data_IF_968240627848
#
_entry.id   IF_968240627848
#
_cell.length_a   1.000
_cell.length_b   1.000
_cell.length_c   1.000
_cell.angle_alpha   90.00
_cell.angle_beta   90.00
_cell.angle_gamma   90.00
#
_symmetry.space_group_name_H-M   'P 1'
#
loop_
_entity.id
_entity.type
_entity.pdbx_description
1 polymer ?
#
# COMPACT_ATOMS: atom_id res chain seq x y z
N UNK A 1 -11.44 -3.10 -15.30
CA UNK A 1 -10.35 -3.72 -14.78
C UNK A 1 -10.04 -3.12 -13.15
N UNK A 2 -9.17 -3.86 -12.36
CA UNK A 2 -8.80 -3.29 -11.24
C UNK A 2 -7.60 -2.71 -10.92
N UNK A 3 -7.52 -1.57 -10.87
CA UNK A 3 -6.03 -0.93 -10.69
C UNK A 3 -5.87 -0.52 -9.69
N UNK A 4 -4.23 -0.40 -8.97
CA UNK A 4 -3.98 0.37 -7.55
C UNK A 4 -4.21 1.87 -7.99
N UNK A 5 -5.13 2.20 -6.71
CA UNK A 5 -5.22 3.58 -6.90
C UNK A 5 -4.06 4.79 -5.87
N UNK A 6 -3.34 5.31 -6.34
CA UNK A 6 -2.46 5.96 -5.44
C UNK A 6 -2.48 7.56 -5.45
N UNK A 7 -2.65 7.94 -3.95
CA UNK A 7 -3.09 9.39 -3.60
C UNK A 7 -1.74 9.98 -3.22
N UNK A 8 -0.95 10.64 -3.76
CA UNK A 8 0.47 11.07 -3.18
C UNK A 8 0.46 11.88 -2.35
N UNK A 9 0.76 12.05 -0.92
CA UNK A 9 0.98 12.78 0.11
C UNK A 9 -0.70 13.84 0.31
N UNK A 10 -1.54 13.03 0.62
CA UNK A 10 -2.88 13.82 0.81
C UNK A 10 -2.68 14.61 2.13
N UNK A 11 -3.51 15.96 2.26
CA UNK A 11 -2.81 16.22 3.36
C UNK A 11 -3.81 15.70 4.47
N UNK A 12 -3.55 16.73 6.02
CA UNK A 12 -3.94 16.18 7.39
C UNK A 12 -5.14 16.34 7.30
N UNK A 13 -6.19 16.64 6.89
CA UNK A 13 -7.43 16.65 6.64
C UNK A 13 -8.33 15.33 6.17
N UNK A 14 -8.28 15.00 4.94
CA UNK A 14 -7.86 13.85 4.13
C UNK A 14 -7.05 12.26 5.26
N UNK A 15 -6.22 12.30 5.80
CA UNK A 15 -5.95 11.19 6.65
C UNK A 15 -7.22 11.54 8.01
N UNK A 16 -7.58 12.56 8.41
CA UNK A 16 -8.32 12.61 9.49
C UNK A 16 -9.35 12.18 9.24
N UNK A 17 -9.86 12.50 8.40
CA UNK A 17 -11.44 12.25 7.77
C UNK A 17 -11.39 10.81 7.63
N UNK A 18 -10.34 10.06 7.00
CA UNK A 18 -10.34 8.96 7.14
C UNK A 18 -10.44 8.09 8.21
N UNK A 19 -9.73 8.64 9.70
CA UNK A 19 -9.18 7.99 10.63
C UNK A 19 -8.26 6.92 10.24
N UNK A 20 -7.38 7.18 9.82
CA UNK A 20 -6.11 6.55 8.99
C UNK A 20 -5.64 6.12 10.55
N UNK A 21 -4.77 6.86 11.41
CA UNK A 21 -4.36 6.87 13.07
C UNK A 21 -4.80 6.15 13.72
N UNK A 22 -6.16 5.40 13.24
CA UNK A 22 -6.72 4.35 14.29
C UNK A 22 -6.97 2.70 13.75
N UNK A 23 -6.27 2.66 12.57
CA UNK A 23 -6.08 2.04 11.49
C UNK A 23 -5.16 1.16 12.22
N UNK A 24 -5.05 -0.40 12.37
CA UNK A 24 -3.87 -1.17 12.39
C UNK A 24 -2.83 -1.16 12.12
N UNK A 25 -1.17 -1.22 12.31
CA UNK A 25 -0.21 -0.57 11.46
C UNK A 25 0.30 -2.34 11.14
N UNK A 26 1.20 -2.48 10.24
CA UNK A 26 1.85 -2.92 9.66
C UNK A 26 3.60 -3.28 9.33
N UNK A 27 4.73 -3.97 9.70
CA UNK A 27 5.42 -3.71 9.37
C UNK A 27 6.37 -4.59 8.43
N UNK A 28 7.99 -4.44 7.89
CA UNK A 28 8.04 -5.27 6.93
C UNK A 28 9.33 -4.85 6.78
N UNK A 29 10.20 -5.96 6.66
CA UNK A 29 11.67 -5.47 6.78
C UNK A 29 12.29 -5.54 4.63
N UNK A 30 13.28 -5.05 4.46
CA UNK A 30 13.42 -4.96 3.36
C UNK A 30 13.75 -6.67 2.69
N UNK A 31 13.27 -6.57 1.87
CA UNK A 31 12.94 -8.37 1.19
C UNK A 31 11.86 -8.27 -0.25
N UNK A 32 11.45 -9.28 -0.38
CA UNK A 32 10.99 -9.87 -1.92
C UNK A 32 9.83 -10.82 -1.90
N UNK A 33 9.08 -10.69 -2.23
CA UNK A 33 7.86 -11.41 -1.68
C UNK A 33 6.68 -11.55 -2.61
N UNK A 34 5.78 -12.84 -2.69
CA UNK A 34 5.06 -12.92 -3.65
C UNK A 34 3.38 -12.26 -2.64
N UNK A 35 2.40 -11.60 -2.64
CA UNK A 35 1.65 -11.01 -2.64
C UNK A 35 0.19 -11.31 -3.36
N UNK A 36 -1.36 -11.66 -2.66
CA UNK A 36 -2.29 -11.55 -3.44
C UNK A 36 -3.18 -11.28 -2.39
N UNK A 37 -4.81 -10.03 -2.81
CA UNK A 37 -5.06 -9.38 -1.99
C UNK A 37 -7.04 -10.44 -2.14
N UNK A 38 -7.09 -10.69 -1.10
CA UNK A 38 -8.54 -11.98 -0.90
C UNK A 38 -9.86 -9.94 -1.10
N UNK A 39 -9.56 -9.07 -0.19
CA UNK A 39 -10.12 -8.25 -0.62
C UNK A 39 -9.44 -6.89 -0.92
N UNK A 40 -10.01 -5.66 -1.46
CA UNK A 40 -9.49 -4.61 -1.02
C UNK A 40 -8.64 -4.13 0.10
N UNK A 41 -7.63 -3.37 0.10
CA UNK A 41 -6.83 -3.26 0.81
C UNK A 41 -6.12 -1.35 0.93
N UNK A 42 -6.56 -0.83 1.92
CA UNK A 42 -6.13 1.27 1.47
C UNK A 42 -5.03 1.03 2.78
N UNK A 43 -3.47 1.47 2.53
CA UNK A 43 -2.68 1.86 3.25
C UNK A 43 -2.49 2.84 2.81
N UNK A 44 -1.64 3.59 4.11
CA UNK A 44 -0.96 4.84 4.47
C UNK A 44 0.40 4.26 5.01
N UNK A 45 1.12 4.90 4.01
CA UNK A 45 2.57 4.63 4.41
C UNK A 45 3.81 5.78 5.08
N UNK A 46 3.99 4.85 6.57
CA UNK A 46 4.29 6.18 7.30
C UNK A 46 5.78 6.05 7.35
N UNK A 47 6.61 5.12 6.53
CA UNK A 47 7.59 4.63 6.12
C UNK A 47 7.81 3.59 5.03
N UNK A 48 9.00 3.90 4.22
CA UNK A 48 9.20 2.43 3.42
C UNK A 48 9.11 2.98 1.61
N UNK A 49 9.84 2.65 1.27
CA UNK A 49 9.82 2.17 -0.56
C UNK A 49 10.01 0.74 -0.87
N UNK A 50 8.51 0.62 -1.99
CA UNK A 50 8.37 -0.53 -2.65
C UNK A 50 7.94 -0.78 -3.70
N UNK A 51 8.34 -1.33 -4.38
CA UNK A 51 7.89 -1.44 -6.32
C UNK A 51 6.77 -2.60 -5.86
N UNK A 52 6.02 -2.39 -6.14
CA UNK A 52 4.70 -3.38 -6.47
C UNK A 52 4.29 -3.84 -7.79
N UNK A 53 4.59 -5.00 -8.12
CA UNK A 53 4.41 -5.29 -9.98
C UNK A 53 3.42 -6.26 -9.46
N UNK A 54 2.16 -5.83 -10.06
CA UNK A 54 0.77 -6.59 -10.15
C UNK A 54 1.18 -7.75 -11.20
N UNK A 55 1.18 -9.20 -11.34
CA UNK A 55 1.40 -9.97 -12.35
C UNK A 55 0.82 -9.85 -13.92
N UNK A 56 1.06 -9.67 -14.34
CA UNK A 56 1.19 -8.93 -16.12
C UNK A 56 1.28 -7.50 -16.34
N UNK A 57 1.13 -6.93 -15.44
CA UNK A 57 1.28 -5.59 -15.13
C UNK A 57 2.60 -4.71 -15.15
N UNK A 58 2.67 -3.42 -15.12
CA UNK A 58 3.36 -2.76 -14.79
C UNK A 58 4.48 -2.33 -13.48
N UNK A 59 5.54 -2.00 -12.85
CA UNK A 59 5.58 -2.12 -11.60
C UNK A 59 5.67 -0.55 -11.12
N UNK A 60 5.34 -0.33 -10.07
CA UNK A 60 4.60 1.13 -9.27
C UNK A 60 5.65 1.13 -8.21
N UNK A 61 5.66 2.42 -7.65
CA UNK A 61 6.41 2.61 -6.96
C UNK A 61 5.86 3.47 -6.29
N UNK A 62 5.77 2.98 -4.28
CA UNK A 62 4.92 3.73 -3.43
C UNK A 62 5.71 3.80 -2.21
N UNK A 63 5.12 4.41 -1.26
CA UNK A 63 6.79 4.99 -0.03
C UNK A 63 5.54 5.89 0.58
N UNK A 64 6.61 6.43 1.54
CA UNK A 64 6.22 7.20 2.22
C UNK A 64 5.27 8.54 1.96
N UNK A 65 4.33 8.91 2.55
CA UNK A 65 3.23 9.60 2.59
C UNK A 65 2.21 9.40 1.41
N UNK A 66 2.14 8.27 0.83
CA UNK A 66 1.09 7.72 0.24
C UNK A 66 0.28 6.97 0.61
N UNK A 67 -0.88 7.31 -0.31
CA UNK A 67 -2.39 6.58 0.49
C UNK A 67 -2.34 5.67 -0.58
N UNK A 68 -2.42 4.12 -0.70
CA UNK A 68 -2.73 3.73 -1.72
C UNK A 68 -3.73 2.27 -1.68
N UNK A 69 -4.72 2.07 -2.51
CA UNK A 69 -5.89 1.40 -2.63
C UNK A 69 -5.60 -0.06 -3.41
N UNK A 70 -5.31 -0.90 -3.01
CA UNK A 70 -5.38 -2.31 -3.94
C UNK A 70 -5.70 -2.46 -3.96
N UNK A 71 -6.32 -3.54 -5.02
CA UNK A 71 -7.92 -3.83 -5.77
C UNK A 71 -7.88 -5.59 -5.13
N UNK A 72 -9.25 -6.08 -4.68
CA UNK A 72 -9.77 -7.08 -4.65
C UNK A 72 -9.15 -7.91 -5.64
N UNK A 73 -8.36 -9.40 -5.23
CA UNK A 73 -8.25 -10.41 -6.50
C UNK A 73 -7.25 -9.88 -7.05
N UNK A 74 -6.12 -9.16 -7.41
CA UNK A 74 -4.96 -8.87 -7.53
C UNK A 74 -3.60 -9.67 -6.93
N UNK A 75 -2.91 -10.17 -7.42
CA UNK A 75 -1.76 -10.71 -7.70
C UNK A 75 -0.53 -10.02 -7.40
N UNK A 76 0.37 -10.42 -7.10
CA UNK A 76 1.59 -9.17 -7.29
C UNK A 76 3.01 -9.54 -6.51
N UNK A 77 3.85 -8.50 -7.34
CA UNK A 77 5.27 -9.17 -6.19
C UNK A 77 5.04 -7.84 -5.55
N UNK A 78 6.05 -7.79 -4.10
CA UNK A 78 6.40 -6.48 -3.28
C UNK A 78 8.12 -7.07 -3.33
N UNK A 79 8.66 -5.47 -3.85
CA UNK A 79 9.99 -5.57 -3.21
C UNK A 79 10.25 -4.30 -2.24
N UNK A 80 10.25 -4.63 -1.46
CA UNK A 80 10.46 -3.89 -0.03
C UNK A 80 12.13 -3.50 -0.30
N UNK A 81 12.42 -1.75 -0.48
CA UNK A 81 13.63 -0.95 -0.78
C UNK A 81 14.52 -0.83 0.23
N UNK A 82 13.08 -0.26 1.33
CA UNK A 82 13.40 0.59 2.75
C UNK A 82 12.13 -0.21 3.61
N UNK A 83 12.36 -0.12 4.93
CA UNK A 83 11.89 -0.90 5.72
C UNK A 83 10.06 -0.56 5.58
N UNK A 84 8.71 -0.81 5.63
CA UNK A 84 7.56 -0.37 5.42
C UNK A 84 6.88 -0.49 6.79
N UNK A 85 6.45 0.79 7.08
CA UNK A 85 5.75 0.90 8.45
C UNK A 85 4.31 2.01 7.43
N UNK A 86 3.25 0.31 7.51
CA UNK A 86 1.82 1.75 7.66
C UNK A 86 0.82 1.12 7.78
N UNK A 87 -0.40 2.23 7.74
CA UNK A 87 -1.44 1.85 8.66
C UNK A 87 -2.25 1.37 7.20
N UNK A 88 -3.27 0.56 7.59
CA UNK A 88 -4.05 -0.35 6.51
C UNK A 88 -5.81 -0.58 7.49
N UNK A 89 -6.05 -1.11 5.79
CA UNK A 89 -7.88 -1.47 6.12
C UNK A 89 -8.05 -2.18 5.36
N UNK A 90 -8.82 -3.32 5.44
CA UNK A 90 -9.47 -4.42 4.45
C UNK A 90 -10.88 -3.59 4.07
N UNK A 91 -11.16 -3.72 2.85
CA UNK A 91 -12.55 -3.43 2.66
C UNK A 91 -13.14 -2.33 1.62
#
# INVERSE_FOLDING_TARGET
MAEIKIERKPGEERLKDLGISDWPIWTKEESEFLWSYDESETCYFLTGDVIVTPDGGDPVEVGEGDLVTFPKGMSCTWRVRKDVKKHYRFG
#
